data_IF_060831124587
#
_entry.id   IF_060831124587
#
_cell.length_a   1.000
_cell.length_b   1.000
_cell.length_c   1.000
_cell.angle_alpha   90.00
_cell.angle_beta   90.00
_cell.angle_gamma   90.00
#
_symmetry.space_group_name_H-M   'P 1'
#
loop_
_entity.id
_entity.type
_entity.pdbx_description
1 polymer ?
#
# COMPACT_ATOMS: atom_id res chain seq x y z
N UNK A 1 27.94 -13.23 22.80
CA UNK A 1 29.31 -13.92 22.16
C UNK A 1 29.43 -13.93 20.75
N UNK A 2 30.27 -13.40 20.27
CA UNK A 2 30.71 -13.71 19.29
C UNK A 2 31.18 -14.43 18.67
N UNK A 3 31.25 -14.89 17.77
CA UNK A 3 31.76 -16.62 17.20
C UNK A 3 33.08 -15.79 16.93
N UNK A 4 34.11 -16.76 17.47
CA UNK A 4 35.82 -16.87 17.23
C UNK A 4 35.72 -17.12 15.71
N UNK A 5 34.78 -17.56 15.00
CA UNK A 5 35.42 -18.96 13.55
C UNK A 5 35.59 -17.59 12.77
N UNK A 6 36.46 -16.63 12.84
CA UNK A 6 37.00 -15.83 11.71
C UNK A 6 35.99 -15.48 10.74
N UNK A 7 34.63 -16.02 9.92
CA UNK A 7 33.45 -15.55 9.49
C UNK A 7 33.14 -14.61 10.13
N UNK A 8 33.88 -12.83 9.35
CA UNK A 8 33.70 -11.99 9.49
C UNK A 8 31.79 -11.31 9.98
N UNK A 9 31.26 -11.51 10.65
CA UNK A 9 30.31 -11.22 10.95
C UNK A 9 30.17 -9.77 10.56
N UNK A 10 29.64 -9.17 9.49
CA UNK A 10 29.26 -8.22 8.37
C UNK A 10 28.37 -7.12 9.10
N UNK A 11 27.91 -6.85 10.14
CA UNK A 11 26.90 -5.91 10.80
C UNK A 11 26.35 -5.10 9.70
N UNK A 12 27.46 -4.50 8.90
CA UNK A 12 26.88 -3.32 8.02
C UNK A 12 25.25 -3.74 6.35
N UNK A 13 26.34 -5.11 6.39
CA UNK A 13 25.68 -6.28 5.50
C UNK A 13 24.53 -6.83 6.45
N UNK A 14 24.13 -6.50 7.37
CA UNK A 14 22.84 -6.63 7.98
C UNK A 14 21.83 -5.41 8.27
N UNK A 15 22.52 -4.71 8.37
CA UNK A 15 21.39 -3.31 9.09
C UNK A 15 20.90 -2.92 7.80
N UNK A 16 19.50 -3.29 7.52
CA UNK A 16 19.09 -2.22 6.97
C UNK A 16 18.48 -0.77 7.12
N UNK A 17 18.85 -0.36 5.61
CA UNK A 17 18.96 1.48 5.95
C UNK A 17 17.42 1.60 6.57
N UNK A 18 17.83 3.16 7.19
CA UNK A 18 16.53 3.23 8.43
C UNK A 18 16.77 5.00 7.73
N UNK A 19 15.39 5.06 7.57
CA UNK A 19 15.46 6.57 7.22
C UNK A 19 15.04 7.64 8.69
N UNK A 20 15.24 8.69 8.66
CA UNK A 20 15.52 9.82 9.75
C UNK A 20 14.02 10.63 9.37
N UNK A 21 13.46 10.75 10.47
CA UNK A 21 12.05 11.73 10.00
C UNK A 21 11.04 12.68 11.29
N UNK A 22 10.88 13.68 11.11
CA UNK A 22 9.94 14.68 12.14
C UNK A 22 8.79 13.94 12.09
N UNK A 23 8.20 13.97 13.77
CA UNK A 23 6.89 13.30 14.03
C UNK A 23 6.04 13.97 12.80
N UNK A 24 5.86 15.80 12.16
CA UNK A 24 5.19 16.25 11.41
C UNK A 24 4.99 15.99 10.10
N UNK A 25 6.26 15.27 9.67
CA UNK A 25 6.34 14.74 8.10
C UNK A 25 4.50 14.30 7.41
N UNK A 26 4.19 14.70 6.30
CA UNK A 26 2.79 13.95 6.19
C UNK A 26 3.03 12.48 5.31
N UNK A 27 2.39 11.58 5.88
CA UNK A 27 2.39 10.48 5.48
C UNK A 27 2.53 10.27 3.98
N UNK A 28 2.46 11.29 2.81
CA UNK A 28 2.78 10.75 1.28
C UNK A 28 4.01 11.14 1.08
N UNK A 29 4.17 12.61 1.72
CA UNK A 29 5.72 12.75 1.94
C UNK A 29 6.52 11.50 2.25
N UNK A 30 6.19 10.78 3.43
CA UNK A 30 7.40 9.77 4.19
C UNK A 30 7.47 8.84 2.45
N UNK A 31 6.27 8.17 2.63
CA UNK A 31 6.07 6.90 1.51
C UNK A 31 6.98 7.43 -0.18
N UNK A 32 7.09 8.63 -0.01
CA UNK A 32 7.78 8.81 -1.28
C UNK A 32 8.95 9.08 -0.99
N UNK A 33 9.77 9.64 0.22
CA UNK A 33 10.75 9.06 0.64
C UNK A 33 11.51 7.81 0.62
N UNK A 34 10.54 6.92 1.20
CA UNK A 34 10.94 5.74 1.45
C UNK A 34 11.19 4.95 -0.17
N UNK A 35 9.90 5.32 -0.66
CA UNK A 35 9.99 4.80 -2.37
C UNK A 35 11.38 4.97 -2.87
N UNK A 36 11.65 6.73 -3.17
CA UNK A 36 12.36 6.68 -3.76
C UNK A 36 13.79 6.20 -3.40
N UNK A 37 14.03 6.21 -1.98
CA UNK A 37 15.20 5.62 -1.23
C UNK A 37 15.89 4.05 -0.87
N UNK A 38 14.43 3.71 -1.53
CA UNK A 38 13.95 1.68 -1.34
C UNK A 38 14.55 1.99 0.27
N UNK A 39 14.17 2.60 0.93
CA UNK A 39 14.48 2.17 2.48
C UNK A 39 12.46 1.96 3.13
N UNK A 40 12.45 0.57 3.71
CA UNK A 40 11.23 0.03 4.19
C UNK A 40 10.52 0.76 5.57
N UNK A 41 11.37 0.98 6.08
CA UNK A 41 11.77 1.53 7.63
C UNK A 41 11.87 2.73 7.96
N UNK A 42 11.52 3.82 9.01
CA UNK A 42 11.46 4.90 9.03
C UNK A 42 11.46 4.97 10.73
N UNK A 43 12.69 5.85 11.42
CA UNK A 43 12.67 6.59 12.74
C UNK A 43 11.87 7.80 12.76
N UNK A 44 11.17 7.62 13.88
CA UNK A 44 10.45 8.93 13.82
C UNK A 44 11.10 9.56 15.41
N UNK A 45 11.96 11.10 14.69
CA UNK A 45 12.44 11.26 15.91
C UNK A 45 12.34 12.77 16.72
N UNK A 46 11.90 12.73 17.37
CA UNK A 46 11.16 14.38 17.98
C UNK A 46 12.21 15.36 18.13
N UNK A 47 11.76 16.68 18.36
CA UNK A 47 12.54 17.70 18.99
C UNK A 47 13.85 17.89 19.64
N UNK A 48 13.84 16.76 20.68
CA UNK A 48 14.30 16.79 21.07
C UNK A 48 16.00 15.78 20.94
N UNK A 49 15.73 14.96 19.66
CA UNK A 49 16.25 13.99 20.13
C UNK A 49 16.31 12.31 20.13
N UNK A 50 15.03 12.27 20.51
CA UNK A 50 14.11 11.24 21.51
C UNK A 50 13.80 10.55 20.05
N UNK A 51 13.27 9.20 20.44
CA UNK A 51 12.72 8.08 19.23
C UNK A 51 11.49 7.73 19.95
N UNK A 52 10.31 8.84 18.85
CA UNK A 52 8.90 8.46 18.89
C UNK A 52 8.55 7.10 18.45
N UNK A 53 9.02 6.70 17.41
CA UNK A 53 9.01 5.27 17.49
C UNK A 53 9.40 4.97 15.89
N UNK A 54 9.17 3.77 15.73
CA UNK A 54 9.70 3.13 14.12
C UNK A 54 8.38 3.11 13.31
N UNK A 55 8.01 3.04 12.04
CA UNK A 55 7.31 2.98 10.81
C UNK A 55 7.83 2.14 9.50
N UNK A 56 7.04 1.07 9.63
CA UNK A 56 7.10 0.71 8.24
C UNK A 56 6.18 0.92 7.04
N UNK A 57 6.20 0.48 5.96
CA UNK A 57 5.63 0.93 4.68
C UNK A 57 4.27 0.39 5.14
N UNK A 58 4.34 -0.94 5.21
CA UNK A 58 2.98 -1.81 6.20
C UNK A 58 2.56 -0.40 6.82
N UNK A 59 3.15 -0.22 7.89
CA UNK A 59 2.00 1.01 9.24
C UNK A 59 1.30 2.14 8.43
N UNK A 60 2.07 2.52 7.11
CA UNK A 60 1.87 3.92 6.50
C UNK A 60 0.47 3.08 5.62
N UNK A 61 0.46 1.81 5.12
CA UNK A 61 -0.77 1.59 4.52
C UNK A 61 -2.04 1.31 5.46
N UNK A 62 -1.71 1.12 6.54
CA UNK A 62 -2.79 0.35 7.58
C UNK A 62 -3.35 1.68 8.06
N UNK A 63 -2.57 3.04 8.13
CA UNK A 63 -3.14 3.99 8.34
C UNK A 63 -4.28 4.57 7.19
N UNK A 64 -3.76 4.27 6.25
CA UNK A 64 -4.38 5.12 5.05
C UNK A 64 -5.53 4.13 4.64
N UNK A 65 -5.54 2.48 5.03
CA UNK A 65 -6.36 2.09 4.64
C UNK A 65 -7.29 1.22 5.44
N UNK A 66 -6.85 1.28 6.82
CA UNK A 66 -7.54 0.97 7.88
C UNK A 66 -7.26 -0.95 8.40
N UNK A 67 -7.41 -1.35 9.25
CA UNK A 67 -6.94 -2.77 9.51
C UNK A 67 -8.27 -3.08 8.50
N UNK A 68 -7.78 -4.69 8.45
CA UNK A 68 -8.54 -5.86 7.76
C UNK A 68 -9.04 -6.30 9.01
N UNK A 69 -10.39 -5.57 9.11
CA UNK A 69 -11.18 -6.01 10.13
C UNK A 69 -11.80 -7.39 9.95
N UNK A 70 -11.47 -7.66 11.09
CA UNK A 70 -12.08 -10.03 11.59
C UNK A 70 -13.59 -9.67 11.23
N UNK A 71 -14.20 -10.67 12.18
CA UNK A 71 -15.65 -11.09 12.21
C UNK A 71 -16.59 -10.34 12.49
N UNK A 72 -16.31 -8.99 12.71
CA UNK A 72 -17.39 -8.05 13.04
C UNK A 72 -17.64 -7.41 11.60
N UNK A 73 -17.01 -7.68 10.75
CA UNK A 73 -17.63 -7.23 9.50
C UNK A 73 -18.43 -8.11 8.59
N UNK A 74 -19.15 -9.23 8.50
CA UNK A 74 -19.79 -10.33 8.72
C UNK A 74 -21.07 -10.26 7.65
N UNK A 75 -21.53 -8.95 8.15
CA UNK A 75 -22.55 -8.41 7.38
C UNK A 75 -21.70 -7.80 5.76
N UNK A 76 -20.93 -7.56 5.72
CA UNK A 76 -20.39 -7.29 4.69
C UNK A 76 -19.36 -8.62 3.81
N UNK A 77 -20.25 -9.64 3.68
CA UNK A 77 -20.17 -10.70 3.28
C UNK A 77 -19.08 -10.57 1.74
N UNK A 78 -19.25 -9.59 1.01
CA UNK A 78 -18.64 -9.18 -0.20
C UNK A 78 -17.90 -7.99 0.16
N UNK A 79 -16.27 -8.21 0.12
CA UNK A 79 -15.84 -7.01 0.06
C UNK A 79 -15.22 -6.10 -1.06
N UNK A 80 -16.05 -6.95 -1.95
CA UNK A 80 -16.02 -6.04 -3.45
C UNK A 80 -17.24 -7.00 -4.34
N UNK A 81 -18.08 -6.48 -5.29
CA UNK A 81 -19.08 -6.71 -6.13
C UNK A 81 -18.64 -6.54 -7.94
N UNK A 82 -18.92 -6.69 -8.50
CA UNK A 82 -19.00 -6.86 -10.13
C UNK A 82 -19.96 -5.98 -10.35
N UNK A 83 -19.80 -5.12 -11.30
CA UNK A 83 -20.90 -3.45 -11.30
C UNK A 83 -21.25 -4.44 -12.63
N UNK A 84 -20.29 -4.68 -13.22
CA UNK A 84 -20.26 -5.54 -15.27
C UNK A 84 -19.35 -5.92 -15.23
N UNK A 85 -18.72 -6.64 -16.22
CA UNK A 85 -17.82 -7.29 -16.94
C UNK A 85 -16.98 -6.45 -17.03
N UNK A 86 -15.81 -6.44 -16.26
CA UNK A 86 -14.55 -5.80 -16.06
C UNK A 86 -14.53 -4.18 -15.29
N UNK A 87 -15.77 -4.35 -14.61
CA UNK A 87 -16.07 -3.11 -13.48
C UNK A 87 -16.54 -4.10 -12.35
N UNK A 88 -15.29 -3.45 -10.92
CA UNK A 88 -15.49 -3.74 -9.99
C UNK A 88 -15.75 -2.35 -8.88
N UNK A 89 -16.53 -2.51 -7.63
CA UNK A 89 -16.66 -2.02 -6.73
C UNK A 89 -16.51 -2.56 -5.46
N UNK A 90 -15.00 -1.87 -4.71
CA UNK A 90 -14.77 -2.56 -3.88
C UNK A 90 -14.05 -1.91 -2.87
N UNK A 91 -14.23 -2.42 -1.52
CA UNK A 91 -13.88 -1.86 -0.62
C UNK A 91 -11.86 -1.04 -0.79
N UNK A 92 -11.57 -0.72 0.09
CA UNK A 92 -9.90 -0.35 0.09
C UNK A 92 -9.28 -1.37 0.90
N UNK A 93 -9.95 -1.87 1.95
CA UNK A 93 -9.58 -3.16 2.59
C UNK A 93 -9.88 -4.41 2.16
N UNK A 94 -10.27 -4.36 1.03
CA UNK A 94 -10.08 -6.21 -0.09
C UNK A 94 -9.07 -6.71 -0.19
N UNK A 95 -8.70 -7.89 0.95
CA UNK A 95 -7.69 -8.79 0.55
C UNK A 95 -7.73 -8.96 -1.19
N UNK A 96 -6.32 -8.37 -1.36
CA UNK A 96 -5.59 -8.28 -2.39
C UNK A 96 -5.25 -9.46 -3.27
N UNK A 97 -5.43 -10.96 -2.59
CA UNK A 97 -5.39 -11.66 -2.98
C UNK A 97 -6.93 -12.23 -3.47
N UNK A 98 -7.85 -12.40 -2.72
CA UNK A 98 -9.11 -12.15 -3.31
C UNK A 98 -9.62 -11.45 -4.43
N UNK A 99 -8.75 -10.25 -4.44
CA UNK A 99 -9.43 -9.84 -5.84
C UNK A 99 -8.52 -10.05 -6.89
N UNK A 100 -7.77 -10.51 -6.94
CA UNK A 100 -6.79 -11.09 -7.97
C UNK A 100 -7.47 -12.21 -8.28
N UNK A 101 -7.66 -13.03 -7.43
CA UNK A 101 -8.70 -14.58 -8.07
C UNK A 101 -9.52 -14.31 -8.84
N UNK A 102 -10.33 -13.32 -7.99
CA UNK A 102 -11.50 -13.26 -9.10
C UNK A 102 -11.49 -12.45 -10.31
N UNK A 103 -10.10 -11.77 -10.48
CA UNK A 103 -10.18 -11.00 -11.81
C UNK A 103 -9.01 -11.66 -12.62
N UNK A 104 -8.17 -13.05 -12.40
CA UNK A 104 -7.40 -14.01 -12.73
C UNK A 104 -6.29 -13.40 -13.39
N UNK A 105 -6.01 -12.44 -12.44
CA UNK A 105 -4.53 -11.27 -13.07
C UNK A 105 -3.82 -10.98 -11.68
N UNK A 106 -2.50 -11.22 -11.81
CA UNK A 106 -1.46 -10.49 -10.96
C UNK A 106 -1.35 -8.69 -10.19
N UNK A 107 -1.46 -8.33 -9.48
CA UNK A 107 -1.58 -6.76 -9.64
C UNK A 107 0.15 -6.35 -9.08
N UNK A 108 0.52 -7.08 -8.78
CA UNK A 108 1.70 -6.82 -7.66
C UNK A 108 2.60 -7.23 -8.31
N UNK A 109 2.99 -8.23 -9.58
CA UNK A 109 4.17 -8.34 -10.38
C UNK A 109 4.56 -7.27 -11.25
N UNK A 110 5.31 -6.37 -10.40
CA UNK A 110 5.97 -4.92 -10.95
C UNK A 110 7.08 -4.88 -9.99
N UNK A 111 8.16 -4.17 -10.73
CA UNK A 111 9.54 -3.79 -10.11
C UNK A 111 9.07 -2.42 -9.03
N UNK A 112 8.53 -1.60 -8.89
CA UNK A 112 7.77 -0.48 -8.21
C UNK A 112 7.19 -1.32 -6.76
N UNK A 113 6.45 -2.31 -6.71
CA UNK A 113 5.28 -2.88 -5.72
C UNK A 113 6.32 -4.09 -5.50
N UNK A 114 6.33 -3.95 -3.65
CA UNK A 114 6.75 -5.45 -3.69
C UNK A 114 5.63 -6.26 -2.66
N UNK A 115 4.98 -7.22 -3.14
CA UNK A 115 3.74 -7.87 -2.66
C UNK A 115 3.49 -8.05 -1.28
N UNK A 116 5.14 -8.01 -0.39
CA UNK A 116 5.51 -8.48 1.39
C UNK A 116 4.49 -7.31 1.38
N UNK A 117 4.39 -6.16 1.37
CA UNK A 117 4.64 -4.99 1.95
C UNK A 117 2.74 -4.51 1.72
N UNK A 118 1.62 -5.61 0.35
CA UNK A 118 0.84 -5.01 -0.35
C UNK A 118 0.02 -6.07 0.17
N UNK A 119 -1.29 -5.97 1.18
CA UNK A 119 -2.21 -6.98 1.35
C UNK A 119 -3.28 -6.44 1.15
N UNK A 120 -3.67 -5.24 0.90
CA UNK A 120 -5.05 -5.03 0.41
C UNK A 120 -5.34 -4.11 -0.60
N UNK A 121 -6.36 -3.98 -1.60
CA UNK A 121 -6.30 -3.00 -2.27
C UNK A 121 -6.12 -1.48 -2.81
N UNK A 122 -6.60 -1.07 -1.37
CA UNK A 122 -5.99 0.58 -0.99
C UNK A 122 -4.93 0.60 -0.90
N UNK A 123 -4.27 -0.45 -0.54
CA UNK A 123 -2.63 -0.64 -0.13
C UNK A 123 -2.04 -0.50 -1.09
N UNK A 124 -2.27 -1.10 -2.47
CA UNK A 124 -1.43 -1.38 -3.17
C UNK A 124 -2.02 0.08 -4.43
N UNK A 125 -3.19 0.92 -4.09
CA UNK A 125 -3.43 2.07 -4.78
C UNK A 125 -2.88 3.03 -4.35
N UNK A 126 -2.67 3.23 -2.55
CA UNK A 126 -1.18 3.82 -1.98
C UNK A 126 -0.30 4.14 -2.75
N UNK A 127 0.28 2.62 -2.87
CA UNK A 127 1.65 2.88 -3.45
C UNK A 127 1.34 3.26 -4.65
N UNK A 128 0.65 2.84 -5.85
CA UNK A 128 0.93 3.65 -7.22
C UNK A 128 0.72 4.79 -7.04
N UNK A 129 0.05 5.63 -6.24
CA UNK A 129 -0.18 7.02 -6.04
C UNK A 129 0.62 7.66 -5.68
N UNK A 130 1.55 7.09 -4.77
CA UNK A 130 2.63 7.81 -4.25
C UNK A 130 1.87 8.99 -2.87
N UNK A 131 0.76 9.10 -2.50
CA UNK A 131 0.15 9.70 -1.84
C UNK A 131 -1.44 9.22 -1.36
N UNK A 132 -1.84 10.12 -0.44
CA UNK A 132 -3.49 9.48 0.05
C UNK A 132 -4.14 9.89 -1.29
N UNK A 133 -4.30 9.31 -2.26
CA UNK A 133 -5.25 9.90 -3.01
C UNK A 133 -7.03 10.46 -2.81
N UNK A 134 -7.36 11.56 -3.34
CA UNK A 134 -8.70 12.09 -3.25
C UNK A 134 -9.71 11.79 -3.69
N UNK A 135 -10.80 11.81 -3.34
CA UNK A 135 -12.28 10.92 -3.81
C UNK A 135 -12.36 11.79 -5.43
N UNK A 136 -12.44 10.91 -6.13
CA UNK A 136 -12.42 11.14 -7.35
C UNK A 136 -11.01 10.97 -8.43
N UNK A 137 -9.81 10.96 -7.91
CA UNK A 137 -9.22 10.42 -8.05
C UNK A 137 -8.76 9.33 -8.91
N UNK A 138 -7.84 9.25 -10.25
CA UNK A 138 -8.04 7.81 -11.21
C UNK A 138 -6.41 7.53 -10.96
N UNK A 139 -6.03 6.13 -10.71
CA UNK A 139 -4.80 5.98 -10.96
C UNK A 139 -4.52 4.66 -11.07
N UNK A 140 -3.59 4.81 -12.28
CA UNK A 140 -3.13 3.82 -13.49
C UNK A 140 -2.29 2.98 -13.03
N UNK A 141 -2.57 1.32 -13.34
CA UNK A 141 -2.12 0.79 -12.80
C UNK A 141 -0.41 0.48 -13.92
N UNK A 142 0.63 -0.11 -14.02
CA UNK A 142 1.77 0.19 -14.98
C UNK A 142 0.77 -0.96 -16.13
N UNK A 143 0.28 -2.05 -15.49
CA UNK A 143 -0.30 -3.14 -16.64
C UNK A 143 -1.88 -2.88 -17.11
N UNK A 144 -2.80 -1.26 -16.75
CA UNK A 144 -3.46 -1.45 -17.40
C UNK A 144 -4.71 -1.07 -16.89
N UNK A 145 -5.09 -2.07 -15.46
CA UNK A 145 -5.94 -1.60 -14.76
C UNK A 145 -6.28 -0.16 -14.33
N UNK A 146 -7.39 0.59 -14.28
CA UNK A 146 -7.63 1.95 -13.50
C UNK A 146 -8.31 1.80 -12.49
N UNK A 147 -8.39 2.78 -11.24
CA UNK A 147 -8.23 2.58 -9.95
C UNK A 147 -9.01 4.14 -9.58
N UNK A 148 -10.29 4.18 -9.84
CA UNK A 148 -10.93 5.26 -9.00
C UNK A 148 -11.37 5.22 -7.82
N UNK A 149 -10.88 6.46 -7.10
CA UNK A 149 -11.29 6.04 -5.81
C UNK A 149 -12.94 7.17 -5.85
N UNK A 150 -13.90 6.43 -5.06
CA UNK A 150 -14.94 6.71 -4.74
C UNK A 150 -15.22 6.94 -3.52
N UNK A 151 -14.80 6.32 -2.73
CA UNK A 151 -14.84 7.49 -1.63
C UNK A 151 -13.91 7.54 -0.89
N UNK A 152 -13.34 8.69 -0.26
CA UNK A 152 -12.00 8.77 0.69
C UNK A 152 -12.36 9.94 1.55
N UNK A 153 -11.50 10.37 2.75
CA UNK A 153 -11.61 10.93 3.37
C UNK A 153 -10.07 11.61 3.47
N UNK A 154 -9.21 12.61 4.11
CA UNK A 154 -8.00 13.39 3.85
C UNK A 154 -7.09 12.17 4.40
N UNK A 155 -7.68 11.72 5.03
CA UNK A 155 -6.68 10.44 5.78
C UNK A 155 -6.90 9.31 5.39
N UNK A 156 -7.31 8.33 4.92
CA UNK A 156 -7.81 7.38 4.04
C UNK A 156 -9.11 7.20 2.89
N UNK A 157 -8.26 6.35 2.39
CA UNK A 157 -9.31 5.65 1.36
C UNK A 157 -9.97 4.59 1.33
N UNK A 158 -11.46 4.51 1.32
CA UNK A 158 -12.74 4.04 1.63
C UNK A 158 -13.22 2.91 0.96
N UNK A 159 -13.35 3.90 -1.00
CA UNK A 159 -13.89 2.58 -1.29
C UNK A 159 -13.45 3.00 -2.72
N UNK A 160 -13.26 1.91 -3.79
CA UNK A 160 -12.78 1.84 -5.25
C UNK A 160 -13.54 1.55 -6.51
N UNK A 161 -13.37 2.02 -7.23
CA UNK A 161 -13.93 1.42 -8.49
C UNK A 161 -13.16 1.07 -9.69
N UNK A 162 -12.94 -0.56 -9.84
CA UNK A 162 -11.66 -1.06 -10.36
C UNK A 162 -12.23 -1.39 -11.95
N UNK A 163 -11.22 -0.66 -12.86
CA UNK A 163 -11.63 -0.68 -14.90
C UNK A 163 -11.04 -1.50 -14.91
N UNK A 164 -10.90 -2.78 -15.51
CA UNK A 164 -9.90 -3.37 -16.13
C UNK A 164 -9.93 -3.40 -17.50
N UNK A 165 -8.67 -3.58 -18.20
CA UNK A 165 -7.98 -2.84 -19.64
C UNK A 165 -8.90 -3.23 -20.54
N UNK A 166 -9.47 -4.30 -20.54
CA UNK A 166 -10.45 -5.16 -21.75
C UNK A 166 -11.69 -4.01 -21.90
N UNK A 167 -12.22 -3.67 -20.71
CA UNK A 167 -13.68 -2.67 -20.91
C UNK A 167 -12.70 -0.96 -21.10
N UNK A 168 -11.79 -0.97 -20.76
CA UNK A 168 -11.31 0.74 -21.26
C UNK A 168 -11.16 0.56 -22.78
N UNK A 169 -10.54 -0.39 -23.52
CA UNK A 169 -10.15 -0.64 -25.10
C UNK A 169 -11.68 -0.36 -25.41
N UNK A 170 -12.79 -0.88 -25.12
CA UNK A 170 -13.76 -0.95 -25.41
C UNK A 170 -14.67 0.99 -25.61
N UNK A 171 -14.00 1.70 -24.49
CA UNK A 171 -14.12 2.77 -24.47
C UNK A 171 -13.26 4.19 -25.28
N UNK A 172 -12.25 3.33 -25.76
CA UNK A 172 -11.48 3.98 -26.87
C UNK A 172 -12.18 4.24 -28.10
#
# INVERSE_FOLDING_TARGET
GFSADGAAFDLRGMVRPLLFVPPSMPLGVLLQKMQAERIHMALVIDEYGGTDGLLTIEDLIEQVVGEIEDEHDVDEADSFIREKPGVYLALAKTPLEEFEAEIGRNLTDHDEIDEEEVDTLGGLVFMLAGHVPARGEVIRHPEGPEFEVIDADPRRIKRLRVRLPDVLDQLA
#
